data_IF_668081036778
#
_entry.id   IF_668081036778
#
_cell.length_a   1.000
_cell.length_b   1.000
_cell.length_c   1.000
_cell.angle_alpha   90.00
_cell.angle_beta   90.00
_cell.angle_gamma   90.00
#
_symmetry.space_group_name_H-M   'P 1'
#
loop_
_entity.id
_entity.type
_entity.pdbx_description
1 polymer ?
#
# COMPACT_ATOMS: atom_id res chain seq x y z
N UNK A 1 -14.49 -14.27 16.58
CA UNK A 1 -12.45 -14.60 16.30
C UNK A 1 -11.74 -12.83 16.24
N UNK A 2 -10.59 -12.96 16.81
CA UNK A 2 -9.66 -12.43 16.37
C UNK A 2 -9.83 -11.77 15.47
N UNK A 3 -9.45 -10.19 15.09
CA UNK A 3 -9.50 -9.65 13.63
C UNK A 3 -8.01 -10.24 12.91
N UNK A 4 -6.88 -10.42 13.41
CA UNK A 4 -5.96 -10.83 12.94
C UNK A 4 -6.19 -12.08 12.27
N UNK A 5 -6.41 -13.03 12.89
CA UNK A 5 -6.37 -14.40 13.33
C UNK A 5 -7.95 -14.99 11.93
N UNK A 6 -8.89 -14.20 11.91
CA UNK A 6 -9.94 -14.03 11.16
C UNK A 6 -8.98 -13.22 9.34
N UNK A 7 -8.33 -12.42 9.40
CA UNK A 7 -7.37 -12.61 8.14
C UNK A 7 -6.46 -13.48 7.65
N UNK A 8 -5.49 -14.45 8.40
CA UNK A 8 -4.95 -15.09 8.37
C UNK A 8 -5.87 -16.56 7.69
N UNK A 9 -6.82 -16.79 7.98
CA UNK A 9 -7.69 -17.57 7.73
C UNK A 9 -8.58 -17.46 6.80
N UNK A 10 -9.04 -16.23 6.34
CA UNK A 10 -9.61 -15.71 5.67
C UNK A 10 -8.34 -16.19 3.63
N UNK A 11 -7.13 -15.24 4.23
CA UNK A 11 -6.45 -15.47 3.07
C UNK A 11 -5.92 -17.38 3.09
N UNK A 12 -5.82 -17.90 3.60
CA UNK A 12 -5.37 -19.13 3.79
C UNK A 12 -6.88 -19.88 2.62
N UNK A 13 -8.03 -19.49 3.39
CA UNK A 13 -9.30 -19.97 2.54
C UNK A 13 -9.28 -19.86 1.04
N UNK A 14 -8.67 -18.79 0.54
CA UNK A 14 -8.77 -17.68 -0.45
C UNK A 14 -7.63 -18.40 -1.86
N UNK A 15 -6.39 -18.86 -0.78
CA UNK A 15 -5.45 -19.54 -1.56
C UNK A 15 -6.36 -20.59 -1.99
N UNK A 16 -6.47 -21.67 -0.63
CA UNK A 16 -7.12 -23.02 -0.78
C UNK A 16 -8.22 -23.23 -2.09
N UNK A 17 -8.97 -22.16 -2.30
CA UNK A 17 -10.00 -22.25 -2.93
C UNK A 17 -9.05 -21.55 -4.57
N UNK A 18 -8.87 -21.24 -4.41
CA UNK A 18 -7.52 -20.66 -6.20
C UNK A 18 -7.21 -21.82 -6.30
N UNK A 19 -6.13 -22.65 -5.27
CA UNK A 19 -5.69 -23.86 -5.88
C UNK A 19 -6.77 -25.10 -6.64
N UNK A 20 -8.06 -24.74 -5.72
CA UNK A 20 -9.38 -25.59 -6.15
C UNK A 20 -9.66 -25.38 -7.17
N UNK A 21 -9.40 -23.86 -7.81
CA UNK A 21 -10.05 -23.61 -9.20
C UNK A 21 -11.34 -22.79 -8.88
N UNK A 22 -12.28 -23.00 -7.24
CA UNK A 22 -13.57 -23.19 -7.53
C UNK A 22 -13.91 -21.29 -7.45
N UNK A 23 -12.82 -20.05 -7.04
CA UNK A 23 -12.86 -18.96 -6.98
C UNK A 23 -14.17 -18.35 -8.48
N UNK A 24 -13.73 -18.62 -9.46
CA UNK A 24 -14.39 -18.01 -10.02
C UNK A 24 -15.85 -18.22 -10.23
N UNK A 25 -16.39 -19.93 -10.01
CA UNK A 25 -17.84 -20.12 -9.47
C UNK A 25 -18.23 -19.69 -8.59
N UNK A 26 -17.30 -19.21 -7.85
CA UNK A 26 -18.47 -18.48 -6.50
C UNK A 26 -18.32 -17.16 -6.75
N UNK A 27 -17.48 -16.37 -7.60
CA UNK A 27 -17.64 -14.72 -7.61
C UNK A 27 -18.79 -14.71 -8.96
N UNK A 28 -18.90 -15.17 -9.73
CA UNK A 28 -19.69 -15.19 -11.15
C UNK A 28 -18.45 -14.21 -12.46
N UNK A 29 -19.22 -13.87 -12.72
CA UNK A 29 -18.88 -12.44 -13.77
C UNK A 29 -18.48 -11.45 -13.53
N UNK A 30 -17.45 -11.12 -13.43
CA UNK A 30 -16.89 -9.50 -12.84
C UNK A 30 -17.15 -8.58 -13.71
N UNK A 31 -17.70 -7.24 -13.59
CA UNK A 31 -17.81 -5.97 -14.86
C UNK A 31 -16.14 -6.25 -15.63
N UNK A 32 -16.33 -5.80 -16.52
CA UNK A 32 -15.28 -5.37 -17.29
C UNK A 32 -15.38 -3.69 -17.67
N UNK A 33 -14.57 -3.10 -17.37
CA UNK A 33 -14.33 -1.37 -17.25
C UNK A 33 -12.81 -0.95 -17.17
N UNK A 34 -12.24 -1.28 -18.41
CA UNK A 34 -10.85 -1.60 -19.16
C UNK A 34 -10.44 0.53 -18.90
N UNK A 35 -9.81 0.97 -17.93
CA UNK A 35 -9.02 2.08 -18.27
C UNK A 35 -7.21 1.41 -18.16
N UNK A 36 -6.68 2.67 -19.37
CA UNK A 36 -5.19 2.73 -18.80
C UNK A 36 -4.47 3.60 -18.92
N UNK A 37 -3.72 3.62 -17.80
CA UNK A 37 -3.01 4.75 -16.88
C UNK A 37 -1.35 4.16 -16.98
N UNK A 38 -0.63 5.32 -17.45
CA UNK A 38 0.61 5.35 -17.62
C UNK A 38 1.13 4.00 -18.43
N UNK A 39 0.35 3.87 -19.66
CA UNK A 39 0.40 2.55 -20.19
C UNK A 39 0.10 0.92 -19.35
N UNK A 40 -0.03 1.40 -18.50
CA UNK A 40 -0.99 0.25 -17.72
C UNK A 40 -2.48 0.03 -18.07
N UNK A 41 -2.57 -1.18 -18.05
CA UNK A 41 -3.97 -1.60 -18.84
C UNK A 41 -4.83 -2.18 -17.38
N UNK A 42 -5.71 -1.72 -16.84
CA UNK A 42 -6.44 -2.28 -15.89
C UNK A 42 -7.89 -2.78 -16.51
N UNK A 43 -8.41 -3.72 -16.07
CA UNK A 43 -9.29 -4.67 -16.16
C UNK A 43 -10.60 -4.10 -16.15
N UNK A 44 -10.47 -3.46 -14.97
CA UNK A 44 -11.68 -2.82 -14.32
C UNK A 44 -11.12 -1.55 -12.86
N UNK A 45 -11.61 -0.88 -12.54
CA UNK A 45 -11.10 0.12 -12.15
C UNK A 45 -11.02 0.03 -10.37
N UNK A 46 -11.56 -1.26 -9.96
CA UNK A 46 -11.91 -1.67 -8.67
C UNK A 46 -10.62 -2.34 -7.89
N UNK A 47 -9.58 -1.86 -6.94
CA UNK A 47 -8.62 -2.64 -6.96
C UNK A 47 -8.61 -2.90 -5.44
N UNK A 48 -7.79 -3.74 -4.85
CA UNK A 48 -6.99 -4.41 -3.47
C UNK A 48 -5.69 -3.22 -3.11
N UNK A 49 -6.27 -2.59 -1.66
CA UNK A 49 -5.10 -2.05 -1.54
C UNK A 49 -3.91 -2.68 -0.53
N UNK A 50 -2.92 -1.64 -0.53
CA UNK A 50 -1.87 -2.60 0.06
C UNK A 50 -2.26 -2.83 1.65
N UNK A 51 -1.72 -4.12 2.49
CA UNK A 51 -1.69 -4.33 4.04
C UNK A 51 -3.03 -5.22 4.18
N UNK A 52 -3.93 -6.08 2.71
CA UNK A 52 -5.00 -7.07 2.99
C UNK A 52 -3.60 -8.12 2.71
N UNK A 53 -3.06 -8.39 1.47
CA UNK A 53 -1.67 -9.37 0.96
C UNK A 53 -0.10 -8.63 1.31
N UNK A 54 0.25 -9.03 2.83
CA UNK A 54 1.33 -8.21 2.91
C UNK A 54 2.56 -9.29 2.31
N UNK A 55 2.16 -10.62 2.25
CA UNK A 55 3.28 -11.20 1.69
C UNK A 55 3.45 -11.82 0.30
N UNK A 56 2.23 -11.10 -0.53
CA UNK A 56 2.40 -11.25 -2.00
C UNK A 56 2.06 -12.46 -2.55
N UNK A 57 1.37 -13.40 -1.26
CA UNK A 57 1.37 -14.80 -1.75
C UNK A 57 -0.24 -15.30 -1.50
N UNK A 58 -1.02 -14.14 -2.18
CA UNK A 58 -2.30 -14.15 -2.86
C UNK A 58 -3.63 -13.46 -3.72
N UNK A 59 -2.00 -13.36 -4.63
CA UNK A 59 -2.40 -12.60 -5.63
C UNK A 59 -3.06 -13.09 -6.63
N UNK A 60 -3.51 -14.50 -6.69
CA UNK A 60 -3.53 -14.94 -8.31
C UNK A 60 -5.38 -15.20 -7.11
N UNK A 61 -5.30 -15.37 -6.17
CA UNK A 61 -6.73 -15.62 -5.65
C UNK A 61 -7.87 -14.04 -5.34
N UNK A 62 -7.33 -13.13 -5.58
CA UNK A 62 -7.79 -11.77 -5.64
C UNK A 62 -7.93 -11.05 -6.95
N UNK A 63 -7.18 -11.55 -8.15
CA UNK A 63 -7.27 -11.41 -9.23
C UNK A 63 -8.52 -12.42 -9.79
N UNK A 64 -8.50 -13.56 -9.28
CA UNK A 64 -9.95 -14.32 -9.44
C UNK A 64 -11.34 -13.67 -8.84
N UNK A 65 -11.06 -13.17 -7.40
CA UNK A 65 -12.12 -12.28 -7.25
C UNK A 65 -12.48 -11.02 -7.68
N UNK A 66 -11.92 -11.01 -9.02
CA UNK A 66 -12.27 -9.78 -9.59
C UNK A 66 -11.29 -8.51 -9.63
N UNK A 67 -10.35 -8.50 -8.93
CA UNK A 67 -9.78 -7.12 -8.54
C UNK A 67 -9.18 -6.61 -9.80
N UNK A 68 -9.47 -5.78 -10.59
CA UNK A 68 -8.40 -5.05 -11.56
C UNK A 68 -7.03 -4.94 -11.42
N UNK A 69 -7.06 -4.65 -10.50
CA UNK A 69 -4.95 -4.88 -9.59
C UNK A 69 -5.18 -4.80 -8.40
N UNK A 70 -3.85 -5.19 -8.02
CA UNK A 70 -3.68 -5.49 -6.56
C UNK A 70 -2.05 -4.49 -6.19
N UNK A 71 -2.42 -4.12 -5.12
CA UNK A 71 -1.28 -3.57 -4.13
C UNK A 71 -0.90 -4.43 -2.97
N UNK A 72 0.03 -5.04 -3.36
CA UNK A 72 0.38 -5.95 -2.12
C UNK A 72 2.04 -5.07 -1.03
N UNK A 73 1.99 -5.76 -0.30
CA UNK A 73 2.98 -5.11 1.05
C UNK A 73 2.24 -4.40 2.40
N UNK A 74 2.69 -3.64 2.86
CA UNK A 74 4.08 -3.16 2.49
C UNK A 74 5.17 -4.11 2.60
N UNK A 75 6.10 -4.17 2.00
CA UNK A 75 7.25 -5.09 2.09
C UNK A 75 8.81 -4.03 2.76
N UNK A 76 9.08 -4.60 3.33
CA UNK A 76 10.46 -3.87 3.86
C UNK A 76 11.84 -4.56 3.51
N UNK A 77 13.24 -3.99 3.33
CA UNK A 77 13.76 -4.65 3.39
C UNK A 77 14.45 -5.85 3.46
N UNK A 78 13.89 -6.13 4.78
CA UNK A 78 14.66 -7.28 5.90
C UNK A 78 13.17 -7.72 6.36
N UNK A 79 13.14 -8.63 6.94
CA UNK A 79 11.75 -9.12 7.69
C UNK A 79 11.39 -8.50 8.46
N UNK A 80 9.93 -8.32 9.42
CA UNK A 80 9.60 -7.50 10.17
C UNK A 80 8.37 -8.18 10.88
N UNK A 81 8.56 -8.55 12.50
CA UNK A 81 7.22 -8.82 13.10
C UNK A 81 5.86 -7.81 13.32
N UNK A 82 6.60 -6.65 13.17
CA UNK A 82 5.15 -5.35 13.16
C UNK A 82 5.60 -4.84 14.34
N UNK A 83 4.32 -4.33 15.02
CA UNK A 83 4.09 -4.02 16.50
C UNK A 83 3.55 -4.83 17.41
N UNK A 84 3.69 -5.02 18.46
CA UNK A 84 2.88 -5.74 19.76
C UNK A 84 1.45 -6.15 18.94
N UNK A 85 0.86 -7.33 19.91
CA UNK A 85 -0.65 -7.24 19.39
C UNK A 85 -1.13 -7.42 20.88
N UNK A 86 -2.08 -6.82 21.10
CA UNK A 86 -3.43 -6.82 19.79
C UNK A 86 -3.34 -5.51 19.04
N UNK A 87 -3.08 -5.45 18.00
CA UNK A 87 -3.01 -4.51 17.05
C UNK A 87 -3.80 -4.54 16.15
N UNK A 88 -5.08 -5.45 16.12
CA UNK A 88 -6.06 -5.02 14.74
C UNK A 88 -7.21 -4.51 15.67
N UNK A 89 -8.04 -3.91 15.67
CA UNK A 89 -9.45 -3.31 16.43
C UNK A 89 -10.46 -2.79 15.42
N UNK A 90 -11.63 -4.04 15.19
CA UNK A 90 -13.06 -3.46 15.06
C UNK A 90 -13.85 -2.75 15.52
N UNK A 91 -14.27 -1.86 15.30
CA UNK A 91 -15.26 -1.03 15.64
C UNK A 91 -16.50 -1.16 14.54
N UNK A 92 -17.33 -2.14 15.04
CA UNK A 92 -18.40 -1.99 14.05
C UNK A 92 -19.92 -1.72 13.86
N UNK A 93 -20.10 -0.95 14.84
CA UNK A 93 -21.48 0.22 14.87
C UNK A 93 -20.93 1.53 13.79
N UNK A 94 -18.98 1.66 13.73
CA UNK A 94 -18.98 2.77 13.03
C UNK A 94 -18.59 2.40 11.46
N UNK A 95 -18.57 1.11 11.26
CA UNK A 95 -17.83 0.56 10.64
C UNK A 95 -16.87 0.75 9.93
N UNK A 96 -15.67 0.16 11.26
CA UNK A 96 -14.13 1.33 10.74
C UNK A 96 -13.09 0.78 11.26
N UNK A 97 -11.95 0.48 11.75
CA UNK A 97 -10.95 -0.71 12.03
C UNK A 97 -9.74 0.21 12.23
N UNK A 98 -9.51 0.27 13.51
CA UNK A 98 -8.03 0.67 14.04
C UNK A 98 -6.76 -0.56 13.83
N UNK A 99 -6.22 -0.11 13.38
CA UNK A 99 -4.92 -1.32 13.05
C UNK A 99 -3.43 0.08 13.26
N UNK A 100 -2.64 -0.99 14.18
CA UNK A 100 -1.13 -0.42 14.76
C UNK A 100 -0.17 -1.44 14.00
N UNK A 101 -0.33 -2.25 12.68
CA UNK A 101 0.65 -3.51 12.34
C UNK A 101 1.77 -3.30 12.16
N UNK A 102 2.80 -1.98 11.74
CA UNK A 102 4.11 -1.85 11.53
C UNK A 102 4.32 -2.05 11.12
N UNK A 103 4.22 -2.87 9.48
CA UNK A 103 4.74 -3.21 8.50
C UNK A 103 5.27 -4.89 8.60
N UNK A 104 4.32 -5.26 9.54
CA UNK A 104 4.54 -7.14 9.50
C UNK A 104 4.53 -7.61 8.44
N UNK A 105 5.97 -8.04 7.59
CA UNK A 105 6.20 -8.85 6.47
C UNK A 105 7.42 -9.52 6.58
N UNK A 106 7.70 -10.76 5.84
CA UNK A 106 9.28 -11.55 5.74
C UNK A 106 9.63 -10.71 4.84
N UNK A 107 9.82 -9.76 4.60
CA UNK A 107 10.94 -9.09 3.75
C UNK A 107 10.65 -9.17 2.04
N UNK A 108 11.31 -8.27 1.40
CA UNK A 108 11.03 -8.07 0.02
C UNK A 108 11.60 -9.58 -0.99
N UNK A 109 12.57 -9.98 -0.33
CA UNK A 109 12.97 -10.72 -1.55
C UNK A 109 11.71 -12.24 -0.99
N UNK A 110 11.29 -12.14 -0.06
CA UNK A 110 10.23 -13.12 0.05
C UNK A 110 8.99 -12.82 -0.82
N UNK A 111 8.55 -12.24 -0.94
CA UNK A 111 7.43 -10.98 -1.65
C UNK A 111 7.58 -11.32 -2.99
N UNK A 112 8.75 -10.64 -3.14
CA UNK A 112 8.92 -10.82 -4.83
C UNK A 112 9.58 -12.47 -5.15
N UNK A 113 9.76 -13.18 -4.55
CA UNK A 113 9.39 -14.60 -5.09
C UNK A 113 8.08 -15.36 -4.76
N UNK A 114 7.27 -14.74 -3.76
CA UNK A 114 5.50 -15.12 -3.84
C UNK A 114 5.01 -14.38 -5.51
N UNK A 115 5.55 -13.66 -5.85
CA UNK A 115 4.93 -12.30 -6.84
C UNK A 115 5.11 -13.19 -7.79
N UNK A 116 6.46 -13.83 -8.19
CA UNK A 116 7.05 -14.46 -9.33
C UNK A 116 5.83 -16.19 -9.53
N UNK A 117 5.30 -16.81 -8.31
CA UNK A 117 4.74 -17.84 -8.29
C UNK A 117 3.64 -17.26 -8.79
N UNK A 118 2.70 -16.29 -8.67
CA UNK A 118 1.47 -15.11 -9.20
C UNK A 118 1.49 -15.50 -10.55
N UNK A 119 1.70 -16.78 -11.28
CA UNK A 119 1.28 -16.44 -12.47
C UNK A 119 -0.14 -16.92 -13.45
N UNK A 120 -1.01 -16.53 -12.29
CA UNK A 120 -2.73 -16.42 -13.30
C UNK A 120 -3.15 -14.91 -13.05
N UNK A 121 -2.69 -14.48 -12.19
CA UNK A 121 -3.01 -12.89 -12.46
C UNK A 121 -2.76 -12.39 -13.64
N UNK A 122 -4.19 -11.73 -14.05
CA UNK A 122 -3.61 -11.01 -15.49
C UNK A 122 -3.94 -9.37 -15.21
N UNK A 123 -4.68 -8.87 -14.31
CA UNK A 123 -4.51 -7.48 -13.78
C UNK A 123 -3.30 -6.49 -13.59
N UNK A 124 -3.35 -5.44 -12.87
CA UNK A 124 -1.89 -4.72 -12.53
C UNK A 124 -1.64 -4.95 -11.06
N UNK A 125 0.21 -5.28 -10.78
CA UNK A 125 0.48 -5.60 -9.67
C UNK A 125 0.92 -4.50 -9.15
N UNK A 126 0.40 -3.81 -8.45
CA UNK A 126 1.28 -2.78 -7.53
C UNK A 126 2.27 -3.45 -6.28
N UNK A 127 3.61 -3.08 -6.21
CA UNK A 127 4.36 -3.62 -4.95
C UNK A 127 4.19 -2.35 -3.99
N UNK A 128 3.74 -2.32 -2.78
CA UNK A 128 3.84 -1.31 -1.85
C UNK A 128 5.37 -1.48 -0.92
N UNK A 129 6.24 -0.39 -0.96
CA UNK A 129 7.33 -0.41 -0.37
C UNK A 129 7.46 0.73 1.27
N UNK A 130 8.35 0.21 2.12
CA UNK A 130 8.96 0.50 2.94
C UNK A 130 9.93 0.59 3.68
N UNK A 131 10.54 1.93 4.73
CA UNK A 131 11.27 1.53 5.55
C UNK A 131 11.48 0.29 6.29
N UNK A 132 11.96 -0.14 6.85
CA UNK A 132 12.28 -1.05 8.09
C UNK A 132 11.99 -0.35 9.57
N UNK A 133 11.34 -0.46 10.54
CA UNK A 133 11.15 0.22 11.58
C UNK A 133 12.85 0.24 12.50
N UNK A 134 13.45 0.01 12.52
CA UNK A 134 14.98 -0.19 12.96
C UNK A 134 15.61 0.89 11.96
N UNK A 135 15.38 1.07 11.01
CA UNK A 135 16.42 2.36 9.78
C UNK A 135 15.74 3.69 10.44
N UNK A 136 16.73 4.68 10.23
CA UNK A 136 16.53 5.73 11.32
C UNK A 136 16.04 6.48 9.60
N UNK A 137 15.17 7.81 9.72
CA UNK A 137 15.01 8.30 8.84
C UNK A 137 16.04 9.19 8.02
N UNK A 138 16.97 9.10 8.17
CA UNK A 138 18.52 9.86 7.75
C UNK A 138 18.46 8.76 6.72
N UNK A 139 18.59 7.55 6.85
CA UNK A 139 18.91 6.42 5.81
C UNK A 139 17.66 5.81 5.32
N UNK A 140 16.40 6.10 5.21
CA UNK A 140 15.18 5.82 4.81
C UNK A 140 15.23 5.35 3.06
N UNK A 141 16.11 6.09 2.94
CA UNK A 141 16.35 6.54 1.00
C UNK A 141 16.91 5.08 0.87
N UNK A 142 17.71 4.92 1.67
CA UNK A 142 18.60 3.12 1.28
C UNK A 142 17.73 2.31 1.30
N UNK A 143 17.07 2.42 2.31
CA UNK A 143 15.91 1.18 2.60
C UNK A 143 14.38 1.25 1.65
N UNK A 144 14.26 2.02 0.96
CA UNK A 144 13.64 2.50 -0.66
C UNK A 144 13.94 1.91 -1.23
N UNK A 145 15.25 2.10 -1.66
CA UNK A 145 16.11 2.30 -3.19
C UNK A 145 16.00 0.24 -3.14
N UNK A 146 16.47 -0.37 -1.62
CA UNK A 146 16.71 -1.62 -2.07
C UNK A 146 15.24 -2.24 -1.85
N UNK A 147 14.12 -1.85 -2.11
CA UNK A 147 13.00 -2.68 -2.16
C UNK A 147 12.55 -2.07 -3.66
N UNK A 148 13.00 -0.86 -4.37
CA UNK A 148 12.70 -0.75 -5.84
C UNK A 148 13.69 -1.37 -6.33
N UNK A 149 14.69 -1.54 -6.42
CA UNK A 149 15.34 -2.46 -7.23
C UNK A 149 14.83 -4.24 -7.19
N UNK A 150 14.80 -4.45 -6.21
CA UNK A 150 13.92 -5.68 -5.80
C UNK A 150 12.39 -6.03 -6.46
N UNK A 151 12.07 -4.98 -6.61
CA UNK A 151 10.24 -5.57 -6.99
C UNK A 151 10.51 -4.74 -8.79
N UNK A 152 11.62 -3.66 -9.26
CA UNK A 152 11.38 -3.72 -9.89
C UNK A 152 10.99 -4.77 -11.52
N UNK A 153 11.72 -6.03 -11.33
CA UNK A 153 11.94 -6.90 -12.22
C UNK A 153 9.94 -7.68 -12.24
N UNK A 154 9.12 -7.54 -11.34
CA UNK A 154 7.69 -7.76 -10.66
C UNK A 154 6.66 -6.70 -10.75
N UNK A 155 7.23 -5.53 -10.60
CA UNK A 155 6.05 -4.83 -10.22
C UNK A 155 5.30 -4.25 -11.65
N UNK A 156 4.02 -3.83 -12.12
CA UNK A 156 3.64 -2.56 -12.93
C UNK A 156 3.71 -1.66 -12.37
N UNK A 157 3.45 -1.65 -11.06
CA UNK A 157 3.91 0.31 -10.43
C UNK A 157 4.70 -0.35 -8.84
N UNK A 158 5.12 0.74 -8.79
CA UNK A 158 5.93 0.59 -7.06
C UNK A 158 5.23 1.66 -6.06
N UNK A 159 4.56 1.40 -4.89
CA UNK A 159 4.28 2.79 -4.30
C UNK A 159 5.40 2.88 -2.82
N UNK A 160 5.19 4.02 -2.88
CA UNK A 160 6.31 4.45 -1.56
C UNK A 160 5.42 4.73 -0.63
N UNK A 161 5.32 4.04 0.51
CA UNK A 161 4.97 4.37 1.76
C UNK A 161 5.51 4.35 2.98
N UNK A 162 5.28 6.29 3.07
CA UNK A 162 5.68 6.59 3.77
C UNK A 162 4.88 7.69 5.11
N UNK A 163 4.12 7.48 4.44
CA UNK A 163 2.65 7.72 5.28
C UNK A 163 2.06 6.70 6.14
N UNK A 164 2.33 5.72 6.85
CA UNK A 164 1.48 5.06 8.30
C UNK A 164 2.28 5.23 9.43
N UNK A 165 1.03 5.57 9.93
CA UNK A 165 1.30 6.44 11.59
C UNK A 165 1.50 5.30 12.41
N UNK A 166 2.29 4.49 12.27
CA UNK A 166 2.30 3.12 12.91
C UNK A 166 3.66 2.40 12.58
N UNK A 167 4.80 3.16 12.14
CA UNK A 167 6.00 3.18 12.23
C UNK A 167 6.56 4.65 12.86
N UNK A 168 7.54 4.65 13.94
CA UNK A 168 7.89 5.80 14.48
C UNK A 168 7.99 6.93 13.64
N UNK A 169 7.59 8.42 13.38
CA UNK A 169 8.51 9.19 12.71
C UNK A 169 8.58 9.22 11.32
N UNK A 170 8.15 8.23 10.43
CA UNK A 170 7.69 8.00 9.11
C UNK A 170 7.23 8.74 8.78
N UNK A 171 6.22 9.48 9.08
CA UNK A 171 5.36 10.85 8.48
C UNK A 171 5.94 12.10 8.05
N UNK A 172 7.46 11.93 9.39
CA UNK A 172 8.32 13.22 9.43
C UNK A 172 8.52 13.26 7.85
N UNK A 173 8.87 11.93 6.98
CA UNK A 173 9.24 11.99 5.48
C UNK A 173 8.53 12.66 4.65
N UNK A 174 7.24 13.45 4.89
CA UNK A 174 5.96 13.86 4.52
C UNK A 174 6.03 15.28 4.55
N UNK A 175 7.34 15.79 5.11
CA UNK A 175 7.60 17.30 5.29
C UNK A 175 8.02 17.74 3.49
N UNK A 176 7.88 18.77 3.19
CA UNK A 176 8.65 19.26 1.69
C UNK A 176 9.93 18.27 1.53
N UNK A 177 10.76 19.38 2.18
CA UNK A 177 12.45 18.79 2.08
C UNK A 177 12.89 17.56 1.67
N UNK A 178 12.46 16.54 3.07
CA UNK A 178 12.42 15.17 2.95
C UNK A 178 11.74 14.58 2.13
N UNK A 179 10.36 14.95 1.91
CA UNK A 179 9.96 14.45 0.52
C UNK A 179 10.60 14.38 -0.59
N UNK A 180 11.06 15.81 -1.18
CA UNK A 180 11.68 15.88 -2.38
C UNK A 180 13.19 15.06 -1.73
N UNK A 181 13.42 15.18 -1.29
CA UNK A 181 15.33 14.35 -1.22
C UNK A 181 14.95 12.75 -1.78
N UNK A 182 13.84 12.06 -1.04
CA UNK A 182 13.40 10.95 -0.82
C UNK A 182 13.00 10.95 -2.65
N UNK A 183 12.24 11.63 -3.00
CA UNK A 183 11.64 11.67 -4.40
C UNK A 183 12.65 11.58 -5.36
N UNK A 184 13.26 12.76 -5.22
CA UNK A 184 15.00 12.53 -5.97
C UNK A 184 15.60 11.14 -6.17
N UNK A 185 15.88 11.28 -5.12
CA UNK A 185 16.77 9.67 -5.17
C UNK A 185 15.78 8.39 -5.87
N UNK A 186 14.62 8.17 -5.69
CA UNK A 186 14.06 7.20 -6.52
C UNK A 186 13.59 7.28 -7.75
N UNK A 187 13.77 8.73 -8.13
CA UNK A 187 13.38 9.27 -9.91
C UNK A 187 14.79 8.51 -10.01
N UNK A 188 16.10 9.45 -9.79
CA UNK A 188 16.92 9.12 -9.90
C UNK A 188 17.57 7.56 -10.72
N UNK A 189 17.23 6.72 -9.97
CA UNK A 189 17.15 4.93 -9.42
C UNK A 189 16.66 4.35 -10.19
N UNK A 190 14.89 5.32 -10.51
CA UNK A 190 13.99 4.79 -11.56
C UNK A 190 14.62 5.08 -12.79
N UNK A 191 15.18 6.26 -13.44
CA UNK A 191 16.20 6.72 -14.58
C UNK A 191 17.07 5.40 -14.95
N UNK A 192 18.13 4.51 -14.18
CA UNK A 192 18.85 3.70 -13.96
C UNK A 192 17.95 2.61 -14.44
N UNK A 193 17.69 2.00 -13.42
CA UNK A 193 16.84 1.04 -13.97
C UNK A 193 16.24 0.77 -15.17
N UNK A 194 15.54 2.12 -15.86
CA UNK A 194 14.55 2.21 -16.86
C UNK A 194 16.09 1.97 -18.23
N UNK A 195 16.98 2.44 -18.25
CA UNK A 195 17.91 2.02 -18.83
C UNK A 195 18.17 0.91 -19.21
N UNK A 196 18.69 0.29 -17.86
CA UNK A 196 19.33 -0.91 -17.52
C UNK A 196 18.57 -1.61 -18.41
N UNK A 197 17.28 -2.16 -18.08
CA UNK A 197 15.88 -2.92 -18.10
C UNK A 197 15.26 -2.83 -19.75
N UNK A 198 15.64 -1.35 -19.91
CA UNK A 198 14.68 -1.27 -21.28
C UNK A 198 12.87 -0.82 -20.97
N UNK A 199 12.57 -1.15 -19.63
CA UNK A 199 11.37 -0.83 -18.85
C UNK A 199 11.19 0.27 -17.88
N UNK A 200 10.39 1.16 -17.77
CA UNK A 200 9.78 2.24 -17.08
C UNK A 200 8.87 1.31 -16.58
N UNK A 201 8.75 1.71 -14.49
CA UNK A 201 7.91 0.72 -13.76
C UNK A 201 7.41 2.43 -12.88
N UNK A 202 6.32 3.01 -13.05
CA UNK A 202 6.02 4.08 -12.17
C UNK A 202 5.97 4.03 -11.11
N UNK A 203 6.68 5.12 -10.71
CA UNK A 203 6.65 5.53 -9.06
C UNK A 203 5.29 5.87 -8.43
N UNK A 204 4.72 5.90 -7.80
CA UNK A 204 3.71 6.28 -6.74
C UNK A 204 4.16 7.13 -5.55
N UNK A 205 3.62 8.07 -4.65
CA UNK A 205 3.76 8.32 -3.38
C UNK A 205 2.46 8.11 -2.88
N UNK A 206 2.69 7.67 -1.25
CA UNK A 206 1.04 7.55 -0.62
C UNK A 206 1.03 7.91 0.89
N UNK A 207 0.44 9.07 0.02
CA UNK A 207 0.33 10.41 1.39
C UNK A 207 -1.01 10.03 2.56
N UNK A 208 -0.34 10.60 3.81
CA UNK A 208 -1.70 10.55 4.47
C UNK A 208 -2.89 11.50 4.53
N UNK A 209 -4.15 11.20 5.05
CA UNK A 209 -5.15 11.87 5.15
C UNK A 209 -5.00 13.43 6.29
N UNK A 210 -3.69 12.98 7.16
CA UNK A 210 -3.85 14.11 8.06
C UNK A 210 -2.50 15.35 7.66
N UNK A 211 -3.41 15.83 6.56
CA UNK A 211 -2.11 17.18 5.91
C UNK A 211 -2.85 18.37 5.84
N UNK A 212 -2.22 19.70 6.00
CA UNK A 212 -3.20 20.77 6.11
C UNK A 212 -3.01 21.27 4.41
N UNK A 213 -3.72 22.07 3.82
CA UNK A 213 -3.89 22.69 3.03
C UNK A 213 -2.37 23.12 2.44
N UNK A 214 -1.32 23.75 3.06
CA UNK A 214 -0.65 24.26 2.59
C UNK A 214 0.46 23.13 2.56
N UNK A 215 0.25 21.87 3.60
CA UNK A 215 1.16 20.39 3.41
C UNK A 215 0.69 19.94 1.87
N UNK A 216 -0.17 20.04 1.82
CA UNK A 216 -0.99 19.70 0.16
C UNK A 216 -0.45 20.59 -0.73
N UNK A 217 -0.44 21.92 -0.77
CA UNK A 217 0.13 22.71 -2.09
C UNK A 217 1.78 22.71 -1.88
N UNK A 218 2.44 22.32 -0.37
CA UNK A 218 3.74 22.13 -0.82
C UNK A 218 4.41 20.74 -1.34
N UNK A 219 3.67 19.46 -0.69
CA UNK A 219 3.88 18.44 -1.39
C UNK A 219 3.44 18.64 -3.39
N UNK A 220 2.73 19.22 -3.44
CA UNK A 220 2.43 18.97 -5.28
C UNK A 220 3.12 19.51 -5.77
N UNK A 221 4.00 20.54 -5.41
CA UNK A 221 4.66 21.50 -5.81
C UNK A 221 5.96 20.06 -6.03
N UNK A 222 6.28 20.33 -4.92
CA UNK A 222 7.29 19.07 -4.73
C UNK A 222 7.02 17.72 -5.67
N UNK A 223 5.90 17.18 -5.70
CA UNK A 223 5.72 15.96 -6.60
C UNK A 223 5.85 16.72 -8.50
N UNK A 224 5.31 17.56 -8.81
CA UNK A 224 5.64 18.00 -10.27
C UNK A 224 6.89 18.17 -10.30
N UNK A 225 7.32 19.45 -9.52
CA UNK A 225 8.87 19.83 -9.66
C UNK A 225 10.23 18.12 -9.63
N UNK A 226 9.47 17.15 -9.05
CA UNK A 226 10.59 15.95 -9.07
C UNK A 226 9.93 14.95 -10.16
N UNK A 227 9.05 15.41 -11.12
CA UNK A 227 8.42 14.39 -11.63
C UNK A 227 7.93 13.53 -11.33
N UNK A 228 7.12 12.87 -10.42
CA UNK A 228 6.41 12.01 -9.63
C UNK A 228 5.28 11.81 -10.83
N UNK A 229 5.08 9.89 -11.05
CA UNK A 229 4.56 8.91 -11.79
C UNK A 229 3.18 9.24 -12.01
N UNK A 230 2.62 9.47 -10.11
CA UNK A 230 1.12 9.55 -9.70
C UNK A 230 1.15 9.25 -7.81
N UNK A 231 0.10 9.15 -7.62
CA UNK A 231 -0.29 9.92 -6.09
C UNK A 231 -1.28 8.83 -5.48
N UNK A 232 -1.07 8.12 -4.31
CA UNK A 232 -2.09 7.11 -4.07
C UNK A 232 -2.36 8.19 -2.70
N UNK A 233 -3.49 8.33 -2.38
CA UNK A 233 -4.81 9.24 -1.44
C UNK A 233 -5.78 8.26 -1.20
N UNK A 234 -5.73 7.82 0.38
CA UNK A 234 -4.47 8.37 1.49
C UNK A 234 -4.60 6.90 1.97
N UNK A 235 -3.49 6.92 2.77
CA UNK A 235 -3.42 5.88 4.15
C UNK A 235 -4.24 6.38 5.06
N UNK A 236 -4.15 5.72 6.23
CA UNK A 236 -5.16 5.72 7.54
C UNK A 236 -5.14 7.04 8.64
N UNK A 237 -6.27 7.11 9.28
CA UNK A 237 -5.92 8.67 9.95
C UNK A 237 -5.44 8.48 10.93
N UNK A 238 -5.23 9.50 11.88
CA UNK A 238 -4.78 9.58 13.36
C UNK A 238 -6.01 10.06 14.21
N UNK A 239 -6.94 10.79 13.35
CA UNK A 239 -7.82 11.68 13.64
C UNK A 239 -8.96 10.39 14.09
N UNK A 240 -9.75 10.54 15.25
CA UNK A 240 -11.14 9.64 16.33
C UNK A 240 -12.12 10.16 15.44
N UNK A 241 -12.70 11.77 14.56
CA UNK A 241 -13.62 12.00 14.35
C UNK A 241 -14.65 10.65 14.43
N UNK A 242 -15.97 11.16 14.21
CA UNK A 242 -17.01 9.75 13.96
C UNK A 242 -16.94 8.42 14.64
N UNK A 243 -15.57 7.89 15.74
CA UNK A 243 -15.74 7.11 16.70
C UNK A 243 -15.49 7.90 18.21
N UNK A 244 -15.94 8.99 18.84
CA UNK A 244 -16.29 9.13 20.13
C UNK A 244 -16.81 8.43 20.70
N UNK A 245 -18.40 7.59 20.78
CA UNK A 245 -18.71 7.03 21.18
C UNK A 245 -18.14 4.84 21.63
N UNK A 246 -17.20 5.19 20.28
CA UNK A 246 -16.37 3.94 20.70
C UNK A 246 -15.85 3.62 22.18
N UNK A 247 -15.99 2.51 22.20
CA UNK A 247 -14.74 2.04 23.80
C UNK A 247 -13.11 1.77 23.04
N UNK A 248 -12.89 1.84 22.03
CA UNK A 248 -11.65 1.58 21.75
C UNK A 248 -11.34 2.91 21.03
N UNK A 249 -12.14 3.84 21.52
CA UNK A 249 -11.67 5.06 20.51
C UNK A 249 -10.02 5.84 20.95
N UNK A 250 -9.93 5.35 22.42
CA UNK A 250 -8.00 5.67 22.79
C UNK A 250 -7.45 4.67 22.34
N UNK A 251 -7.16 3.38 21.03
CA UNK A 251 -6.48 2.77 20.79
C UNK A 251 -5.49 3.48 19.89
N UNK A 252 -4.19 3.28 20.10
CA UNK A 252 -3.43 3.23 19.01
C UNK A 252 -3.35 3.27 18.05
N UNK A 253 -3.44 3.99 16.79
CA UNK A 253 -3.16 3.59 15.52
C UNK A 253 -3.59 4.53 14.23
N UNK A 254 -3.70 3.55 12.90
CA UNK A 254 -4.43 4.23 12.10
C UNK A 254 -5.75 4.01 12.00
N UNK A 255 -6.74 4.85 12.33
CA UNK A 255 -8.44 4.80 11.49
C UNK A 255 -8.52 4.96 10.50
N UNK A 256 -9.12 3.56 9.78
CA UNK A 256 -10.10 3.20 8.79
C UNK A 256 -11.75 3.26 8.57
N UNK A 257 -12.09 3.42 7.25
CA UNK A 257 -13.58 2.64 7.12
C UNK A 257 -14.49 3.79 7.12
N UNK A 258 -15.47 4.09 7.37
CA UNK A 258 -16.70 5.49 7.14
C UNK A 258 -15.80 6.17 7.61
N UNK A 259 -15.52 6.61 8.58
CA UNK A 259 -15.15 7.93 9.36
C UNK A 259 -14.44 8.42 8.62
N UNK A 260 -13.55 7.79 7.78
CA UNK A 260 -12.08 8.31 6.85
C UNK A 260 -13.09 8.75 5.30
N UNK A 261 -13.96 8.48 5.18
CA UNK A 261 -13.79 8.86 3.99
C UNK A 261 -14.40 9.92 3.37
N UNK A 262 -14.95 10.70 3.83
CA UNK A 262 -15.00 11.96 3.21
C UNK A 262 -14.04 13.04 3.40
N UNK A 263 -12.99 12.42 4.54
CA UNK A 263 -11.22 13.32 4.69
C UNK A 263 -10.70 13.00 3.52
N UNK A 264 -10.80 11.38 3.18
CA UNK A 264 -10.22 10.89 1.96
C UNK A 264 -10.19 11.71 0.58
N UNK A 265 -11.85 12.06 0.61
CA UNK A 265 -12.08 12.51 -0.47
C UNK A 265 -11.63 13.94 -0.91
N UNK A 266 -11.50 14.81 0.41
CA UNK A 266 -11.14 15.91 0.27
C UNK A 266 -9.62 15.81 -0.44
N UNK A 267 -9.28 14.98 0.70
CA UNK A 267 -7.18 15.31 0.61
C UNK A 267 -7.04 14.71 -1.09
N UNK A 268 -8.34 13.73 -1.91
CA UNK A 268 -8.08 13.55 -3.13
C UNK A 268 -8.26 14.83 -4.13
N UNK A 269 -8.96 15.28 -4.38
CA UNK A 269 -9.84 16.69 -4.76
C UNK A 269 -8.62 18.09 -4.16
N UNK A 270 -7.93 17.90 -3.20
CA UNK A 270 -7.40 19.04 -3.18
C UNK A 270 -5.94 18.85 -3.87
N UNK A 271 -5.19 17.68 -3.96
CA UNK A 271 -3.97 17.26 -4.51
C UNK A 271 -4.60 17.25 -6.10
#
# INVERSE_FOLDING_TARGET
MNPETAHKVTLWGLRLAEKMRVLPLLMGEVPSDPVEILGMKFPNRVGLAAGMDKEADTVNAFGQAGFGFVEVGTLTPRPQPGNDKPRLFRLIPQQAIINRMGFNNEGIAAGVENIRSATRFHGVLGVNIGKNKVTPNEDAAQDYLTCLRAAWPVADYIAINFSSPNTPGLRDLQAAEPAARLLASLKSEQSNLAVETGRNVPIFMKVAPDVTDEQIAELSRVFLDEGLDGLIATNTTLSRAGVEASPRREEAGGLSGAPLTARSTEVIGAF
#
